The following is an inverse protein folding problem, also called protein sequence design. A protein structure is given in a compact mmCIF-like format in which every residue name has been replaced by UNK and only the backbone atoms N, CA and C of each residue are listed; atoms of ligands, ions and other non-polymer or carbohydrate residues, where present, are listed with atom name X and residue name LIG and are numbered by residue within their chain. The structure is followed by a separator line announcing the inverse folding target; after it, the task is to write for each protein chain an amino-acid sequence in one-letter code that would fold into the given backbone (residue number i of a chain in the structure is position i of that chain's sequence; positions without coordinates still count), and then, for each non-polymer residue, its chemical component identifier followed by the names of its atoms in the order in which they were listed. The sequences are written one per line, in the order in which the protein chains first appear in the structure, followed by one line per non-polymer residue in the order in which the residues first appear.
data_IF_306308922415
#
_entry.id   IF_306308922415
#
_cell.length_a   1.000
_cell.length_b   1.000
_cell.length_c   1.000
_cell.angle_alpha   90.00
_cell.angle_beta   90.00
_cell.angle_gamma   90.00
#
_symmetry.space_group_name_H-M   'P 1'
#
loop_
_entity.id
_entity.type
_entity.pdbx_description
1 polymer ?
#
# COMPACT_ATOMS: atom_id res chain seq x y z
N UNK A 1 46.75 1.19 67.20
CA UNK A 1 47.01 -0.13 67.98
C UNK A 1 46.76 -1.42 66.82
N UNK A 2 47.92 -2.10 66.53
CA UNK A 2 48.46 -3.03 67.30
C UNK A 2 47.56 -4.63 66.69
N UNK A 3 47.80 -5.41 65.77
CA UNK A 3 48.37 -6.47 65.88
C UNK A 3 48.18 -7.38 64.39
N UNK A 4 49.52 -7.51 63.56
CA UNK A 4 50.29 -8.41 63.12
C UNK A 4 49.78 -9.93 63.80
N UNK A 5 50.29 -10.98 62.80
CA UNK A 5 50.65 -11.88 62.50
C UNK A 5 49.44 -13.34 61.85
N UNK A 6 49.72 -14.43 61.47
CA UNK A 6 50.74 -15.06 60.57
C UNK A 6 50.70 -15.48 59.47
N UNK A 7 51.43 -15.66 58.70
CA UNK A 7 52.18 -16.88 57.53
C UNK A 7 51.37 -18.18 57.97
N UNK A 8 51.80 -18.91 56.64
CA UNK A 8 51.23 -20.60 56.23
C UNK A 8 51.66 -20.78 55.10
N UNK A 9 52.96 -20.89 54.36
CA UNK A 9 53.06 -21.64 52.78
C UNK A 9 52.77 -23.06 53.22
N UNK A 10 51.84 -23.60 52.39
CA UNK A 10 51.64 -24.96 51.91
C UNK A 10 51.99 -24.92 50.31
N UNK A 11 52.92 -25.33 49.85
CA UNK A 11 53.34 -25.87 48.77
C UNK A 11 52.39 -26.88 48.32
N UNK A 12 51.46 -27.34 47.23
CA UNK A 12 50.91 -28.12 46.98
C UNK A 12 50.98 -28.20 45.36
N UNK A 13 52.18 -28.92 44.71
CA UNK A 13 52.31 -29.37 43.49
C UNK A 13 51.65 -30.13 42.73
N UNK A 14 50.66 -29.35 41.86
CA UNK A 14 49.48 -29.98 40.87
C UNK A 14 50.11 -30.05 39.37
N UNK A 15 50.35 -31.19 39.37
CA UNK A 15 50.32 -32.09 37.91
C UNK A 15 49.35 -31.20 37.02
N UNK A 16 49.87 -30.41 36.24
CA UNK A 16 49.28 -30.17 34.61
C UNK A 16 49.37 -31.43 33.87
N UNK A 17 47.55 -31.68 33.33
CA UNK A 17 47.28 -32.55 32.69
C UNK A 17 46.73 -31.96 31.64
N UNK A 18 47.09 -31.58 30.68
CA UNK A 18 47.02 -31.33 29.08
C UNK A 18 45.77 -31.96 28.62
N UNK A 19 44.88 -32.02 28.88
CA UNK A 19 43.45 -32.18 28.28
C UNK A 19 43.57 -31.27 27.00
N UNK A 20 43.83 -32.32 25.43
CA UNK A 20 43.84 -31.60 24.32
C UNK A 20 42.30 -30.94 24.17
N UNK A 21 41.92 -29.54 24.02
CA UNK A 21 40.24 -29.53 23.47
C UNK A 21 40.95 -29.38 21.89
N UNK A 22 40.39 -30.56 21.26
CA UNK A 22 40.07 -30.39 19.81
C UNK A 22 38.87 -29.38 19.74
N UNK A 23 38.95 -28.53 19.63
CA UNK A 23 38.05 -27.58 18.68
C UNK A 23 37.45 -28.28 17.48
N UNK A 24 36.49 -29.27 17.42
CA UNK A 24 35.52 -29.05 16.43
C UNK A 24 34.77 -28.18 15.86
N UNK A 25 35.62 -26.82 14.92
CA UNK A 25 34.85 -25.83 14.34
C UNK A 25 33.79 -26.68 13.32
N UNK A 26 32.99 -26.52 14.17
CA UNK A 26 31.33 -26.68 13.30
C UNK A 26 31.41 -25.53 12.45
N UNK A 27 31.54 -25.66 11.42
CA UNK A 27 31.46 -24.79 9.94
C UNK A 27 29.25 -24.80 10.32
N UNK A 28 29.23 -23.38 10.96
CA UNK A 28 27.73 -23.42 10.59
C UNK A 28 27.25 -23.33 9.04
N UNK A 29 26.73 -23.99 8.66
CA UNK A 29 26.16 -23.96 7.45
C UNK A 29 25.55 -23.09 7.42
N UNK A 30 25.82 -21.91 6.85
CA UNK A 30 25.43 -20.49 6.54
C UNK A 30 23.77 -21.13 5.85
N UNK A 31 22.69 -21.26 6.11
CA UNK A 31 21.78 -21.34 5.15
C UNK A 31 21.64 -20.43 4.46
N UNK A 32 21.21 -20.80 2.67
CA UNK A 32 21.57 -20.27 1.62
C UNK A 32 20.17 -19.04 2.12
N UNK A 33 20.48 -17.83 2.27
CA UNK A 33 19.49 -16.70 2.45
C UNK A 33 18.67 -16.44 0.81
N UNK A 34 17.32 -17.27 1.27
CA UNK A 34 16.55 -16.82 -0.04
C UNK A 34 16.42 -15.71 -0.03
N UNK A 35 16.41 -15.27 -1.49
CA UNK A 35 15.79 -13.36 -1.23
C UNK A 35 14.04 -13.44 -1.17
N UNK A 36 13.95 -12.39 -0.77
CA UNK A 36 12.71 -12.42 0.02
C UNK A 36 11.73 -11.67 -1.21
N UNK A 37 10.59 -11.38 -1.54
CA UNK A 37 9.46 -11.61 -2.65
C UNK A 37 9.59 -9.97 -2.90
N UNK A 38 9.77 -9.14 -1.12
CA UNK A 38 10.13 -7.41 -1.86
C UNK A 38 11.28 -7.22 -2.55
N UNK A 39 12.47 -8.31 -2.28
CA UNK A 39 13.72 -7.94 -2.78
C UNK A 39 13.71 -8.37 -4.28
N UNK A 40 13.30 -9.44 -4.94
CA UNK A 40 12.77 -9.80 -6.18
C UNK A 40 11.79 -9.00 -6.81
N UNK A 41 11.13 -8.53 -6.44
CA UNK A 41 9.91 -7.20 -7.06
C UNK A 41 10.96 -5.88 -6.97
N UNK A 42 11.60 -5.05 -5.57
CA UNK A 42 12.44 -4.36 -6.19
C UNK A 42 13.69 -4.39 -7.36
N UNK A 43 13.83 -6.04 -7.16
CA UNK A 43 14.97 -5.98 -8.86
C UNK A 43 14.06 -6.14 -10.45
N UNK A 44 13.22 -6.34 -9.95
CA UNK A 44 12.04 -6.34 -11.39
C UNK A 44 11.88 -4.38 -11.48
N UNK A 45 11.58 -3.89 -10.40
CA UNK A 45 11.09 -2.62 -10.88
C UNK A 45 12.58 -1.66 -11.26
N UNK A 46 13.63 -1.79 -10.59
CA UNK A 46 14.85 -1.36 -11.06
C UNK A 46 15.47 -1.89 -12.18
N UNK A 47 15.03 -3.10 -12.69
CA UNK A 47 15.87 -3.86 -14.02
C UNK A 47 17.23 -4.12 -13.60
N UNK A 48 17.14 -4.65 -12.28
CA UNK A 48 18.23 -5.57 -12.16
C UNK A 48 18.11 -7.12 -12.26
N UNK A 49 16.89 -7.56 -12.25
CA UNK A 49 16.50 -8.79 -13.13
C UNK A 49 15.52 -8.38 -14.24
N UNK A 50 15.51 -9.05 -14.69
CA UNK A 50 15.06 -9.20 -16.58
C UNK A 50 13.26 -9.97 -16.16
N UNK A 51 12.50 -9.07 -15.65
CA UNK A 51 11.20 -10.08 -15.27
C UNK A 51 10.42 -10.28 -16.16
N UNK A 52 9.59 -10.67 -16.10
CA UNK A 52 8.36 -11.50 -16.58
C UNK A 52 6.50 -11.72 -15.80
N UNK A 53 5.98 -11.61 -15.87
CA UNK A 53 4.56 -11.76 -15.12
C UNK A 53 3.84 -12.91 -15.80
N UNK A 54 3.66 -14.28 -15.36
CA UNK A 54 3.36 -15.35 -16.49
C UNK A 54 2.21 -15.79 -15.78
N UNK A 55 1.59 -16.55 -16.84
CA UNK A 55 -0.14 -16.91 -16.20
C UNK A 55 -0.95 -15.87 -15.17
N UNK A 56 -1.16 -14.78 -16.40
CA UNK A 56 -2.18 -14.09 -15.77
C UNK A 56 -4.02 -14.94 -15.49
N UNK A 57 -4.38 -14.44 -14.48
CA UNK A 57 -5.35 -14.54 -13.99
C UNK A 57 -6.18 -13.53 -13.64
N UNK A 58 -7.64 -13.13 -14.52
CA UNK A 58 -8.28 -12.14 -14.12
C UNK A 58 -9.29 -12.31 -12.98
N UNK A 59 -9.63 -11.60 -12.18
CA UNK A 59 -10.51 -12.14 -11.06
C UNK A 59 -11.74 -11.13 -11.32
N UNK A 60 -12.87 -11.49 -10.83
CA UNK A 60 -14.22 -10.56 -11.49
C UNK A 60 -14.25 -9.28 -10.83
N UNK A 61 -14.83 -8.40 -11.63
CA UNK A 61 -14.24 -7.15 -11.33
C UNK A 61 -15.73 -6.90 -10.23
N UNK A 62 -15.10 -5.71 -9.01
CA UNK A 62 -16.17 -5.43 -8.20
C UNK A 62 -16.34 -4.07 -7.94
N UNK A 63 -17.22 -3.86 -7.34
CA UNK A 63 -17.33 -2.24 -6.53
C UNK A 63 -16.21 -2.05 -5.41
N UNK A 64 -15.03 -1.01 -5.62
CA UNK A 64 -14.64 -0.84 -4.41
C UNK A 64 -15.24 0.33 -3.06
N UNK A 65 -14.64 0.54 -2.44
CA UNK A 65 -15.06 1.13 -1.06
C UNK A 65 -15.22 2.65 -2.02
N UNK A 66 -16.53 3.42 -0.87
CA UNK A 66 -16.44 4.47 -1.47
C UNK A 66 -15.92 5.43 -0.50
N UNK A 67 -15.14 6.49 -0.67
CA UNK A 67 -14.04 6.90 -0.41
C UNK A 67 -14.54 8.98 -0.41
N UNK A 68 -14.40 9.63 0.57
CA UNK A 68 -14.49 11.31 0.25
C UNK A 68 -13.63 11.84 -0.88
N UNK A 69 -14.12 12.51 -1.74
CA UNK A 69 -13.38 12.98 -3.18
C UNK A 69 -13.57 14.40 -3.36
N UNK A 70 -14.43 15.04 -2.63
CA UNK A 70 -14.37 16.25 -2.50
C UNK A 70 -14.32 16.93 -1.24
N UNK A 71 -13.88 18.47 -0.86
CA UNK A 71 -14.21 19.13 0.29
C UNK A 71 -15.64 19.16 1.18
N UNK A 72 -15.24 19.12 1.85
CA UNK A 72 -16.75 19.51 2.95
C UNK A 72 -17.38 20.44 2.88
N UNK A 73 -18.78 20.91 2.54
CA UNK A 73 -19.24 21.49 2.67
C UNK A 73 -20.33 22.12 3.61
N UNK A 74 -20.16 23.16 4.49
CA UNK A 74 -20.72 23.25 5.74
C UNK A 74 -21.83 24.08 5.81
N UNK A 75 -23.11 23.89 6.13
CA UNK A 75 -24.21 24.91 6.15
C UNK A 75 -24.89 25.68 7.27
N UNK A 76 -24.00 26.58 7.73
CA UNK A 76 -24.22 27.48 8.93
C UNK A 76 -25.02 28.31 8.89
N UNK A 77 -26.15 27.89 7.90
CA UNK A 77 -27.61 28.76 7.77
C UNK A 77 -28.38 28.46 8.01
N UNK A 78 -29.79 29.15 8.31
CA UNK A 78 -30.88 28.95 8.42
C UNK A 78 -31.41 28.18 7.23
N UNK A 79 -31.19 28.75 5.96
CA UNK A 79 -32.14 27.45 4.96
C UNK A 79 -30.99 26.52 4.07
N UNK A 80 -31.47 25.69 3.11
CA UNK A 80 -30.78 24.83 2.22
C UNK A 80 -29.86 25.39 1.87
N UNK A 81 -28.48 25.11 1.71
CA UNK A 81 -27.13 25.28 0.67
C UNK A 81 -26.99 24.96 -0.36
N UNK A 82 -27.10 25.57 -1.38
CA UNK A 82 -27.00 24.61 -2.85
C UNK A 82 -25.83 24.80 -3.52
N UNK A 83 -25.20 24.32 -3.62
CA UNK A 83 -23.55 24.66 -4.26
C UNK A 83 -23.18 23.77 -5.49
N UNK A 84 -22.17 24.03 -6.11
CA UNK A 84 -21.48 23.37 -7.41
C UNK A 84 -20.12 23.06 -6.51
N UNK A 85 -20.13 21.91 -6.51
CA UNK A 85 -19.04 21.16 -5.76
C UNK A 85 -17.56 20.21 -6.98
N UNK A 86 -16.80 20.71 -7.49
CA UNK A 86 -15.61 20.23 -7.87
C UNK A 86 -15.05 18.95 -6.94
N UNK A 87 -14.89 17.43 -7.61
CA UNK A 87 -13.92 16.37 -7.03
C UNK A 87 -13.12 16.15 -7.89
N UNK A 88 -12.13 15.65 -7.26
CA UNK A 88 -10.99 14.84 -8.30
C UNK A 88 -10.92 13.49 -7.58
N UNK A 89 -10.12 12.73 -8.24
CA UNK A 89 -10.28 11.10 -7.63
C UNK A 89 -8.60 10.29 -8.25
N UNK A 90 -8.08 9.76 -8.14
CA UNK A 90 -7.17 9.07 -8.15
C UNK A 90 -7.09 7.64 -7.93
N UNK A 91 -7.07 6.39 -8.32
CA UNK A 91 -6.82 5.34 -8.04
C UNK A 91 -5.79 4.67 -8.63
N UNK A 92 -4.97 4.10 -7.98
CA UNK A 92 -3.36 3.45 -8.07
C UNK A 92 -3.79 2.00 -7.85
N UNK A 93 -2.76 0.92 -8.55
CA UNK A 93 -2.83 -0.26 -7.87
C UNK A 93 -1.75 -0.41 -7.28
N UNK A 94 -2.23 -1.57 -6.07
CA UNK A 94 -1.24 -1.96 -5.29
C UNK A 94 -1.06 -3.97 -5.62
N UNK A 95 0.34 -4.09 -5.04
CA UNK A 95 0.41 -5.35 -5.16
C UNK A 95 0.00 -6.54 -3.68
N UNK A 96 0.28 -7.86 -3.81
CA UNK A 96 0.34 -8.61 -2.63
C UNK A 96 0.73 -8.20 -1.42
N UNK A 97 1.39 -7.55 -1.52
CA UNK A 97 2.74 -6.55 -0.10
C UNK A 97 2.33 -5.32 -0.01
N UNK A 98 0.99 -4.95 -0.49
CA UNK A 98 0.36 -3.44 -0.22
C UNK A 98 1.59 -2.28 -0.69
N UNK A 99 2.22 -2.93 -1.64
CA UNK A 99 2.90 -2.07 -2.15
C UNK A 99 2.52 -1.34 -3.67
N UNK A 100 2.33 0.04 -3.84
CA UNK A 100 2.11 0.67 -4.68
C UNK A 100 2.38 0.09 -6.18
N UNK A 101 1.85 0.66 -7.46
CA UNK A 101 2.56 -0.11 -8.72
C UNK A 101 2.37 1.16 -8.90
N UNK A 102 3.39 1.59 -9.75
CA UNK A 102 4.18 3.00 -9.95
C UNK A 102 3.45 2.92 -11.49
N UNK A 103 2.21 3.80 -12.09
CA UNK A 103 1.83 4.23 -13.15
C UNK A 103 3.26 4.52 -14.14
N UNK A 104 3.39 3.76 -15.11
CA UNK A 104 4.68 3.95 -16.20
C UNK A 104 6.01 3.51 -15.68
N UNK A 105 5.91 2.90 -14.52
CA UNK A 105 6.65 1.70 -14.08
C UNK A 105 7.03 0.22 -14.50
N UNK A 106 8.10 -0.12 -14.66
CA UNK A 106 8.63 -1.47 -15.15
C UNK A 106 7.25 -2.02 -14.59
N UNK A 107 7.26 -2.81 -13.11
CA UNK A 107 6.05 -3.57 -12.80
C UNK A 107 4.84 -3.17 -13.73
N UNK A 108 4.16 -2.21 -13.89
CA UNK A 108 3.20 -1.79 -14.58
C UNK A 108 3.05 -2.10 -15.56
N UNK A 109 3.96 -2.25 -16.57
CA UNK A 109 4.38 -2.09 -18.02
C UNK A 109 4.42 -3.98 -18.21
N UNK A 110 5.37 -5.00 -17.65
CA UNK A 110 5.22 -5.78 -17.31
C UNK A 110 3.39 -6.79 -17.25
N UNK A 111 3.14 -6.01 -16.24
CA UNK A 111 1.85 -6.71 -16.01
C UNK A 111 0.38 -6.14 -17.39
N UNK A 112 0.97 -5.05 -18.06
CA UNK A 112 -0.56 -4.78 -18.49
C UNK A 112 0.33 -5.24 -20.26
N UNK A 113 2.05 -5.83 -20.30
CA UNK A 113 2.17 -6.74 -22.00
C UNK A 113 1.60 -8.08 -21.36
N UNK A 114 1.36 -8.53 -19.98
CA UNK A 114 1.07 -9.86 -20.01
C UNK A 114 0.09 -9.92 -20.07
N UNK A 115 -1.36 -8.97 -19.34
CA UNK A 115 -2.68 -8.99 -19.62
C UNK A 115 -3.42 -8.68 -21.10
N UNK A 116 -2.40 -8.22 -21.91
CA UNK A 116 -2.76 -7.69 -23.24
C UNK A 116 -2.55 -8.77 -23.70
N UNK A 117 -1.58 -9.38 -23.47
CA UNK A 117 -1.10 -10.95 -24.85
C UNK A 117 -2.03 -11.95 -24.60
N UNK A 118 -2.68 -11.92 -23.08
CA UNK A 118 -3.77 -13.07 -22.71
C UNK A 118 -4.79 -12.98 -22.76
N UNK A 119 -5.42 -11.80 -22.86
CA UNK A 119 -6.85 -11.27 -22.78
C UNK A 119 -7.17 -10.08 -24.04
N UNK A 120 -6.48 -9.86 -24.51
CA UNK A 120 -6.24 -8.70 -25.80
C UNK A 120 -6.78 -7.36 -25.44
N UNK A 121 -7.01 -6.91 -24.00
CA UNK A 121 -7.23 -5.57 -23.54
C UNK A 121 -6.02 -5.52 -22.45
N UNK A 122 -5.89 -4.14 -22.20
CA UNK A 122 -5.12 -3.44 -21.34
C UNK A 122 -5.25 -3.22 -20.06
N UNK A 123 -4.27 -3.89 -18.85
CA UNK A 123 -4.35 -3.49 -18.16
C UNK A 123 -3.89 -2.06 -17.54
N UNK A 124 -4.87 -1.08 -16.63
CA UNK A 124 -4.77 0.53 -16.26
C UNK A 124 -3.97 -0.16 -14.65
N UNK A 125 -3.12 0.38 -14.68
CA UNK A 125 -2.44 1.01 -12.91
C UNK A 125 -2.67 1.80 -12.40
N UNK A 126 -3.76 3.11 -13.53
CA UNK A 126 -3.74 4.13 -12.68
C UNK A 126 -5.31 4.99 -13.28
N UNK A 127 -6.03 5.16 -12.74
CA UNK A 127 -7.31 5.75 -13.43
C UNK A 127 -7.61 7.26 -12.58
N UNK A 128 -7.57 8.44 -12.91
CA UNK A 128 -7.49 9.88 -13.07
C UNK A 128 -8.76 10.18 -13.44
N UNK A 129 -10.26 10.88 -12.46
CA UNK A 129 -10.81 11.28 -12.86
C UNK A 129 -11.68 12.80 -11.83
N UNK A 130 -12.18 13.27 -12.72
CA UNK A 130 -12.72 15.05 -12.10
C UNK A 130 -14.06 15.30 -12.68
N UNK A 131 -14.95 15.87 -11.79
CA UNK A 131 -16.04 16.10 -12.64
C UNK A 131 -16.85 17.16 -11.44
N UNK A 132 -17.57 17.79 -11.50
CA UNK A 132 -18.28 18.51 -10.68
C UNK A 132 -20.13 17.89 -10.69
N UNK A 133 -20.68 18.47 -9.48
CA UNK A 133 -21.89 17.74 -9.14
C UNK A 133 -22.33 19.08 -8.41
N UNK A 134 -23.75 19.16 -8.31
CA UNK A 134 -24.66 20.07 -7.41
C UNK A 134 -24.84 19.57 -6.08
N UNK A 135 -24.57 20.05 -4.90
CA UNK A 135 -25.21 19.42 -3.77
C UNK A 135 -25.84 20.60 -3.21
N UNK A 136 -26.84 19.91 -2.66
CA UNK A 136 -27.59 20.52 -1.67
C UNK A 136 -27.60 20.45 -0.25
N UNK A 137 -27.28 21.15 0.76
CA UNK A 137 -26.92 20.54 2.20
C UNK A 137 -28.40 21.34 3.18
N UNK A 138 -28.95 20.64 3.75
CA UNK A 138 -29.93 21.08 4.95
C UNK A 138 -29.03 22.15 6.37
N UNK A 139 -29.81 23.09 6.72
CA UNK A 139 -29.33 23.80 7.92
C UNK A 139 -28.86 23.03 8.55
N UNK A 140 -27.66 23.33 9.05
CA UNK A 140 -26.74 22.37 10.69
C UNK A 140 -25.89 20.82 10.27
N UNK A 141 -26.50 20.60 9.12
CA UNK A 141 -25.75 19.78 8.24
C UNK A 141 -24.46 19.70 7.22
N UNK A 142 -23.13 19.14 7.36
CA UNK A 142 -22.06 19.14 6.44
C UNK A 142 -22.49 17.84 5.41
N UNK A 143 -22.30 18.08 4.06
CA UNK A 143 -22.29 17.49 2.87
C UNK A 143 -20.72 16.98 2.44
N UNK A 144 -20.56 16.19 1.36
CA UNK A 144 -19.67 15.83 0.90
C UNK A 144 -19.75 15.16 -0.38
N UNK A 145 -19.10 14.65 -1.58
CA UNK A 145 -19.10 13.62 -2.62
C UNK A 145 -18.10 12.66 -1.89
N UNK A 146 -18.37 11.39 -2.05
CA UNK A 146 -17.77 10.20 -1.98
C UNK A 146 -17.99 9.15 -3.48
N UNK A 147 -16.84 8.56 -4.16
CA UNK A 147 -17.16 7.89 -4.91
C UNK A 147 -16.53 6.35 -4.41
N UNK A 148 -16.61 5.85 -5.50
CA UNK A 148 -16.29 4.05 -5.57
C UNK A 148 -15.76 3.37 -7.17
N UNK A 149 -14.71 3.55 -7.11
CA UNK A 149 -14.42 2.96 -8.35
C UNK A 149 -14.35 1.07 -8.61
N UNK A 150 -14.67 0.67 -9.70
CA UNK A 150 -14.65 -0.26 -10.18
C UNK A 150 -13.00 -0.70 -10.54
N UNK A 151 -12.81 -1.59 -9.32
CA UNK A 151 -11.54 -2.41 -9.19
C UNK A 151 -11.74 -4.19 -9.81
N UNK A 152 -10.15 -4.44 -10.36
CA UNK A 152 -10.24 -5.71 -10.36
C UNK A 152 -8.89 -6.69 -10.20
N UNK A 153 -9.03 -7.64 -10.00
CA UNK A 153 -7.27 -8.49 -9.39
C UNK A 153 -6.76 -8.79 -10.91
N UNK A 154 -5.68 -9.24 -10.57
CA UNK A 154 -4.73 -10.06 -11.98
C UNK A 154 -3.82 -10.63 -10.90
N UNK A 155 -4.02 -12.05 -10.71
CA UNK A 155 -2.89 -13.18 -10.00
C UNK A 155 -2.19 -13.51 -10.96
N UNK A 156 -0.74 -13.89 -10.57
CA UNK A 156 0.02 -14.43 -11.51
C UNK A 156 1.38 -14.70 -11.19
N UNK A 157 2.17 -15.79 -11.86
CA UNK A 157 4.04 -15.97 -11.22
C UNK A 157 4.56 -15.21 -11.86
N UNK A 158 5.61 -14.18 -11.10
CA UNK A 158 6.57 -13.05 -11.06
C UNK A 158 7.87 -14.36 -11.31
N UNK A 159 8.26 -14.30 -12.69
CA UNK A 159 9.59 -14.72 -12.99
C UNK A 159 11.20 -13.89 -13.16
N UNK A 160 12.07 -13.68 -12.06
CA UNK A 160 13.05 -13.39 -12.20
C UNK A 160 13.99 -13.72 -12.96
N UNK A 161 14.85 -13.31 -13.76
CA UNK A 161 15.87 -13.87 -14.62
C UNK A 161 17.08 -12.99 -14.07
N UNK A 162 18.39 -13.52 -13.73
CA UNK A 162 19.43 -12.87 -13.31
C UNK A 162 20.30 -12.75 -14.69
N UNK A 163 21.03 -12.26 -15.21
CA UNK A 163 22.24 -12.63 -15.70
C UNK A 163 23.54 -13.54 -15.42
N UNK A 164 23.61 -13.32 -14.21
CA UNK A 164 24.97 -13.87 -13.35
C UNK A 164 23.68 -14.69 -12.22
N UNK A 165 24.14 -15.73 -11.54
CA UNK A 165 23.40 -16.38 -10.51
C UNK A 165 23.48 -15.25 -9.36
N UNK A 166 22.31 -15.26 -8.78
CA UNK A 166 22.13 -14.59 -7.71
C UNK A 166 21.51 -15.59 -6.58
N UNK A 167 21.82 -15.89 -5.04
CA UNK A 167 21.44 -17.15 -3.96
C UNK A 167 21.66 -18.31 -4.97
N UNK A 168 23.22 -18.59 -5.66
CA UNK A 168 23.50 -20.00 -6.64
C UNK A 168 21.87 -20.36 -7.67
N UNK A 169 21.12 -19.47 -7.93
CA UNK A 169 20.26 -19.51 -8.95
C UNK A 169 20.19 -18.14 -10.05
N UNK A 170 19.54 -18.75 -11.42
CA UNK A 170 19.39 -17.59 -12.39
C UNK A 170 17.80 -16.99 -12.49
N UNK A 171 17.62 -18.02 -11.75
CA UNK A 171 15.98 -17.88 -11.77
C UNK A 171 15.18 -18.01 -10.48
N UNK A 172 14.69 -16.91 -10.18
CA UNK A 172 13.46 -16.90 -9.17
C UNK A 172 12.03 -16.48 -9.14
N UNK A 173 11.20 -17.02 -8.65
CA UNK A 173 9.64 -17.32 -9.04
C UNK A 173 8.81 -16.72 -7.23
N UNK A 174 8.00 -16.07 -7.34
CA UNK A 174 7.26 -15.97 -6.66
C UNK A 174 5.27 -15.48 -6.95
N UNK A 175 4.26 -15.79 -6.70
CA UNK A 175 3.21 -15.95 -6.78
C UNK A 175 2.79 -14.53 -6.40
N UNK A 176 2.04 -13.63 -7.54
CA UNK A 176 1.67 -12.23 -6.98
C UNK A 176 0.31 -12.15 -7.38
N UNK A 177 -0.49 -11.11 -6.42
CA UNK A 177 -1.43 -10.03 -6.69
C UNK A 177 -2.29 -9.23 -7.09
N UNK A 178 -1.99 -8.26 -7.98
CA UNK A 178 -2.30 -7.24 -8.12
C UNK A 178 -3.73 -6.06 -8.45
N UNK A 179 -4.12 -5.84 -7.54
CA UNK A 179 -5.64 -5.14 -7.54
C UNK A 179 -5.28 -3.58 -7.95
N UNK A 180 -6.22 -3.66 -9.05
CA UNK A 180 -6.07 -2.23 -9.59
C UNK A 180 -7.67 -1.68 -9.96
N UNK A 181 -7.65 -0.56 -10.96
CA UNK A 181 -8.77 -0.06 -11.18
C UNK A 181 -9.08 -0.90 -12.49
N UNK A 182 -10.52 -0.83 -12.78
CA UNK A 182 -11.10 -1.41 -14.11
C UNK A 182 -11.41 -0.34 -14.92
N UNK A 183 -12.11 -0.89 -15.94
CA UNK A 183 -12.91 0.21 -16.72
C UNK A 183 -14.15 0.13 -16.58
N UNK A 184 -14.96 1.34 -16.43
CA UNK A 184 -15.85 1.56 -15.83
C UNK A 184 -16.70 0.76 -17.19
N UNK A 185 -17.93 -0.04 -16.38
CA UNK A 185 -18.87 -1.11 -17.43
C UNK A 185 -17.81 -2.59 -17.45
N UNK A 186 -17.21 -2.56 -16.77
CA UNK A 186 -16.14 -3.68 -16.95
C UNK A 186 -17.06 -4.96 -15.91
N UNK A 187 -17.37 -6.46 -16.48
CA UNK A 187 -18.20 -7.27 -15.98
C UNK A 187 -19.69 -6.56 -15.32
N UNK A 188 -19.63 -5.66 -16.30
CA UNK A 188 -21.15 -5.18 -15.60
C UNK A 188 -21.21 -3.87 -14.46
N UNK A 189 -19.99 -3.87 -14.13
CA UNK A 189 -20.12 -2.76 -12.55
C UNK A 189 -19.76 -1.35 -12.94
N UNK A 190 -20.50 -0.61 -12.56
CA UNK A 190 -20.21 1.06 -13.13
C UNK A 190 -19.27 1.89 -11.90
N UNK A 191 -18.82 2.87 -11.91
CA UNK A 191 -18.42 3.75 -11.35
C UNK A 191 -19.68 4.05 -10.42
N UNK A 192 -19.24 4.79 -9.35
CA UNK A 192 -20.43 5.47 -8.53
C UNK A 192 -19.93 6.59 -7.39
N UNK A 193 -20.42 7.57 -8.09
CA UNK A 193 -20.33 8.79 -7.28
C UNK A 193 -21.95 8.98 -6.82
N UNK A 194 -21.63 9.26 -5.54
CA UNK A 194 -22.82 9.81 -4.36
C UNK A 194 -22.83 10.42 -3.63
N UNK A 195 -23.72 11.88 -3.16
CA UNK A 195 -23.86 12.66 -2.14
C UNK A 195 -23.99 12.33 -0.61
N UNK A 196 -23.32 12.66 0.18
CA UNK A 196 -23.12 12.37 1.54
C UNK A 196 -23.78 13.43 2.12
N UNK A 197 -24.07 13.45 3.42
CA UNK A 197 -24.72 14.37 4.12
C UNK A 197 -24.33 14.01 5.88
N UNK A 198 -24.30 14.82 7.00
CA UNK A 198 -24.85 14.41 8.12
C UNK A 198 -24.89 15.44 8.63
N UNK A 199 -25.49 15.11 9.94
CA UNK A 199 -25.58 16.32 10.89
C UNK A 199 -23.86 16.99 11.62
N UNK A 200 -24.09 18.12 11.78
CA UNK A 200 -22.72 18.63 12.11
C UNK A 200 -22.77 18.18 13.51
N UNK A 201 -21.50 18.14 14.09
CA UNK A 201 -20.84 18.00 15.70
C UNK A 201 -20.98 19.14 15.92
N UNK A 202 -20.67 19.13 17.52
CA UNK A 202 -21.06 20.41 18.51
C UNK A 202 -20.05 21.16 17.95
N UNK A 203 -18.65 20.73 17.88
CA UNK A 203 -17.47 21.12 17.38
C UNK A 203 -17.31 22.34 16.42
N UNK A 204 -17.65 21.51 15.38
CA UNK A 204 -18.42 21.84 13.91
C UNK A 204 -19.46 23.20 14.19
N UNK A 205 -20.40 22.72 14.97
CA UNK A 205 -21.79 24.12 15.18
C UNK A 205 -20.81 25.10 15.42
N UNK A 206 -20.03 25.37 16.85
CA UNK A 206 -19.10 26.21 17.48
C UNK A 206 -18.39 26.90 16.34
N UNK A 207 -17.44 26.38 15.59
CA UNK A 207 -17.07 26.79 14.26
C UNK A 207 -17.62 27.92 13.46
N UNK A 208 -18.77 26.92 13.13
CA UNK A 208 -20.01 28.31 12.42
C UNK A 208 -20.25 29.17 13.02
N UNK A 209 -20.52 29.25 14.71
CA UNK A 209 -20.32 30.86 15.51
C UNK A 209 -19.19 31.14 15.63
N UNK A 210 -17.90 30.79 15.41
CA UNK A 210 -17.05 31.62 15.92
C UNK A 210 -16.29 32.43 14.69
N UNK A 211 -16.75 31.62 13.55
CA UNK A 211 -16.51 32.26 12.35
C UNK A 211 -17.22 33.15 11.28
N UNK A 212 -18.66 33.05 11.47
CA UNK A 212 -19.43 33.39 10.62
C UNK A 212 -20.24 34.26 11.06
N UNK A 213 -20.11 35.66 10.54
CA UNK A 213 -21.53 36.41 10.37
C UNK A 213 -22.75 35.51 9.90
N UNK A 214 -23.91 35.90 10.39
CA UNK A 214 -24.59 34.40 10.42
C UNK A 214 -25.03 34.40 8.86
N UNK A 215 -25.35 33.67 8.09
CA UNK A 215 -25.63 33.12 6.98
C UNK A 215 -24.71 33.22 5.84
N UNK A 216 -23.71 32.43 6.35
CA UNK A 216 -22.60 31.85 5.72
C UNK A 216 -22.30 30.71 5.63
N UNK A 217 -22.26 30.16 4.19
CA UNK A 217 -21.61 28.86 3.82
C UNK A 217 -20.10 28.65 3.60
N UNK A 218 -19.29 27.80 4.13
CA UNK A 218 -17.75 27.63 3.93
C UNK A 218 -17.60 26.18 3.77
N UNK A 219 -16.88 26.26 3.10
CA UNK A 219 -15.68 25.26 2.17
C UNK A 219 -14.44 24.74 2.89
N UNK A 220 -14.32 23.38 3.63
CA UNK A 220 -13.13 23.51 4.11
C UNK A 220 -12.76 22.59 3.00
N UNK A 221 -11.06 22.91 2.54
CA UNK A 221 -10.24 22.28 1.69
C UNK A 221 -9.42 21.81 2.74
N UNK A 222 -9.17 20.33 2.45
CA UNK A 222 -8.22 18.73 2.66
C UNK A 222 -6.93 19.49 2.42
#
# INVERSE_FOLDING_TARGET
MNGLLRRGTRLLTATVAACGIVATATSAATADEQPTRELLRADCESGLGKCTFNSPQLGEAYLGGFRQVSDSLYNCSSSDATQSMTWSDTVGSTDSLGVSVTAGGKIAGIVDLSVTATYSHSWTSTHAESSSLNMTVKPGEVGWISRAQVMQQVSGTWQTHYDSPKWDHYYWFFDDTITGPAANGTDGKSNAVVVKSRTMTPAEKKSCSAGAHAGRTFVQHR
#
